data_IF_580492565890
#
_entry.id   IF_580492565890
#
_cell.length_a   1.000
_cell.length_b   1.000
_cell.length_c   1.000
_cell.angle_alpha   90.00
_cell.angle_beta   90.00
_cell.angle_gamma   90.00
#
_symmetry.space_group_name_H-M   'P 1'
#
loop_
_entity.id
_entity.type
_entity.pdbx_description
1 polymer ?
#
# COMPACT_ATOMS: atom_id res chain seq x y z
N UNK A 1 8.33 5.92 20.96
CA UNK A 1 6.89 6.13 20.26
C UNK A 1 7.30 5.53 19.05
N UNK A 2 6.31 4.29 18.49
CA UNK A 2 6.62 3.97 17.24
C UNK A 2 6.50 4.83 16.51
N UNK A 3 7.31 5.31 15.25
CA UNK A 3 7.46 5.94 13.64
C UNK A 3 5.61 5.99 13.35
N UNK A 4 5.29 4.77 12.84
CA UNK A 4 4.33 4.72 12.33
C UNK A 4 3.14 4.66 13.06
N UNK A 5 2.52 4.87 14.34
CA UNK A 5 1.64 5.00 15.78
C UNK A 5 2.33 6.58 15.62
N UNK A 6 2.80 7.49 15.63
CA UNK A 6 3.44 8.48 15.51
C UNK A 6 2.88 9.38 14.30
N UNK A 7 3.18 8.78 12.87
CA UNK A 7 2.46 9.12 11.87
C UNK A 7 0.57 9.09 12.06
N UNK A 8 0.10 7.82 12.54
CA UNK A 8 -1.24 7.91 12.28
C UNK A 8 -2.00 8.72 13.54
N UNK A 9 -0.97 8.96 14.57
CA UNK A 9 -1.89 9.82 15.29
C UNK A 9 -2.08 11.32 14.79
N UNK A 10 -1.30 12.11 13.85
CA UNK A 10 -0.75 12.74 13.25
C UNK A 10 -2.85 13.09 12.61
N UNK A 11 -3.12 11.98 12.31
CA UNK A 11 -4.30 11.83 11.50
C UNK A 11 -5.69 12.13 12.53
N UNK A 12 -5.19 12.32 13.64
CA UNK A 12 -6.32 12.70 15.01
C UNK A 12 -6.88 14.65 13.98
N UNK A 13 -8.02 14.35 13.80
CA UNK A 13 -9.12 15.37 13.12
C UNK A 13 -8.64 15.49 11.85
N UNK A 14 -8.58 14.44 11.23
CA UNK A 14 -8.31 14.40 9.88
C UNK A 14 -9.90 13.43 9.68
N UNK A 15 -10.68 14.51 9.27
CA UNK A 15 -11.93 14.35 9.12
C UNK A 15 -12.20 12.64 8.19
N UNK A 16 -10.98 12.70 6.67
CA UNK A 16 -11.28 11.42 6.19
C UNK A 16 -11.02 10.38 7.37
N UNK A 17 -9.17 10.09 8.33
CA UNK A 17 -9.69 8.97 8.39
C UNK A 17 -10.55 9.11 10.23
N UNK A 18 -10.86 10.13 10.82
CA UNK A 18 -12.51 10.20 11.17
C UNK A 18 -11.96 8.74 12.44
N UNK A 19 -13.24 7.61 12.03
CA UNK A 19 -13.39 6.73 12.87
C UNK A 19 -12.70 5.43 12.56
N UNK A 20 -11.83 5.64 11.56
CA UNK A 20 -11.19 4.27 10.93
C UNK A 20 -9.77 4.33 11.70
N UNK A 21 -9.35 5.67 11.99
CA UNK A 21 -8.25 5.69 12.96
C UNK A 21 -7.41 4.47 14.36
N UNK A 22 -8.75 4.74 14.88
CA UNK A 22 -8.38 3.43 15.78
C UNK A 22 -8.19 1.77 15.39
N UNK A 23 -8.82 1.59 14.33
CA UNK A 23 -8.56 0.75 13.57
C UNK A 23 -7.47 0.34 12.84
N UNK A 24 -7.12 1.40 12.40
CA UNK A 24 -5.69 1.48 11.41
C UNK A 24 -4.63 1.28 12.66
N UNK A 25 -4.21 2.22 13.75
CA UNK A 25 -3.65 2.04 14.76
C UNK A 25 -3.62 0.71 15.25
N UNK A 26 -4.66 -0.45 15.38
CA UNK A 26 -4.94 -1.60 16.19
C UNK A 26 -4.83 -2.53 14.91
N UNK A 27 -4.79 -2.11 13.39
CA UNK A 27 -4.48 -3.38 12.85
C UNK A 27 -2.90 -3.31 12.52
N UNK A 28 -2.42 -2.31 12.54
CA UNK A 28 -1.17 -1.77 12.51
C UNK A 28 -0.42 -2.37 13.61
N UNK A 29 -0.26 -2.53 14.48
CA UNK A 29 -0.03 -3.47 16.19
C UNK A 29 -0.13 -5.14 15.46
N UNK A 30 -1.15 -5.32 15.03
CA UNK A 30 -1.33 -6.73 14.86
C UNK A 30 -0.67 -7.19 13.89
N UNK A 31 -0.79 -6.57 12.54
CA UNK A 31 0.24 -6.81 11.54
C UNK A 31 1.70 -6.71 11.80
N UNK A 32 2.19 -5.88 12.55
CA UNK A 32 3.83 -6.15 13.13
C UNK A 32 3.94 -7.15 14.10
N UNK A 33 2.77 -7.56 14.69
CA UNK A 33 3.38 -8.14 15.97
C UNK A 33 2.87 -10.12 14.79
N UNK A 34 2.69 -10.00 13.55
CA UNK A 34 2.18 -11.36 12.95
C UNK A 34 3.78 -12.01 12.62
N UNK A 35 3.89 -13.33 12.93
CA UNK A 35 5.08 -13.72 12.90
C UNK A 35 5.18 -14.62 11.40
N UNK A 36 4.56 -14.38 11.13
CA UNK A 36 4.59 -14.50 9.23
C UNK A 36 5.17 -13.50 8.79
N UNK A 37 5.35 -12.58 9.17
CA UNK A 37 6.05 -10.63 8.71
C UNK A 37 7.70 -10.45 9.70
N UNK A 38 7.74 -11.46 10.27
CA UNK A 38 9.26 -11.85 11.27
C UNK A 38 10.07 -11.13 10.11
N UNK A 39 11.33 -10.50 10.80
CA UNK A 39 11.88 -9.77 9.70
C UNK A 39 11.66 -8.64 8.63
N UNK A 40 10.26 -8.65 8.48
CA UNK A 40 9.88 -7.16 7.59
C UNK A 40 9.95 -6.23 8.18
N UNK A 41 10.79 -4.80 7.21
CA UNK A 41 10.75 -3.49 7.32
C UNK A 41 9.40 -3.16 7.51
N UNK A 42 9.18 -2.38 8.80
CA UNK A 42 7.86 -1.05 8.55
C UNK A 42 8.39 -0.07 8.07
N UNK A 43 7.33 1.23 7.83
CA UNK A 43 7.92 2.24 7.65
C UNK A 43 6.11 3.15 7.63
N UNK A 44 5.98 4.75 7.95
CA UNK A 44 5.36 5.22 8.15
C UNK A 44 4.38 5.53 6.77
N UNK A 45 3.30 5.75 6.66
CA UNK A 45 2.97 6.69 5.19
C UNK A 45 3.34 7.58 5.22
N UNK A 46 4.15 8.15 3.42
CA UNK A 46 4.72 9.26 3.23
C UNK A 46 3.51 10.07 3.28
N UNK A 47 4.05 11.52 3.45
CA UNK A 47 3.30 12.73 3.18
C UNK A 47 3.54 13.68 1.93
N UNK A 48 2.99 14.09 1.55
CA UNK A 48 3.59 14.70 0.11
C UNK A 48 4.69 16.34 0.86
N UNK A 49 5.79 16.07 -0.37
CA UNK A 49 6.86 16.94 0.06
C UNK A 49 6.36 18.62 -0.32
N UNK A 50 5.12 18.77 -0.54
CA UNK A 50 4.65 20.65 -0.22
C UNK A 50 4.25 19.88 0.88
N UNK A 51 4.90 21.48 1.50
CA UNK A 51 4.86 21.52 3.27
C UNK A 51 3.73 22.21 3.60
N UNK A 52 3.15 22.51 2.58
CA UNK A 52 1.58 23.42 2.49
C UNK A 52 0.49 22.49 2.81
N UNK A 53 0.25 21.02 2.66
CA UNK A 53 -0.47 20.33 2.45
C UNK A 53 -0.43 19.55 3.95
N UNK A 54 -1.41 19.74 4.41
CA UNK A 54 -1.57 19.30 5.98
C UNK A 54 -1.90 17.48 5.77
N UNK A 55 -2.83 17.25 4.52
CA UNK A 55 -3.47 16.22 4.35
C UNK A 55 -2.55 14.94 3.95
N UNK A 56 -2.75 13.94 4.54
CA UNK A 56 -1.87 12.79 4.90
C UNK A 56 -2.10 12.09 3.67
N UNK A 57 -1.06 11.21 2.43
CA UNK A 57 -0.91 11.03 1.32
C UNK A 57 -2.32 9.75 0.91
N UNK A 58 -3.07 9.49 2.18
CA UNK A 58 -4.25 8.43 2.86
C UNK A 58 -3.38 6.93 2.75
N UNK A 59 -2.02 6.83 3.22
CA UNK A 59 -1.59 5.92 3.36
C UNK A 59 -1.17 5.30 4.36
N UNK A 60 -1.83 4.58 5.33
CA UNK A 60 -1.46 4.61 6.51
C UNK A 60 -0.18 4.32 7.35
N UNK A 61 0.29 2.57 6.92
CA UNK A 61 1.45 2.12 6.88
C UNK A 61 2.19 1.98 5.36
N UNK A 62 3.54 1.38 5.97
CA UNK A 62 4.30 0.25 4.76
C UNK A 62 4.79 -0.57 4.92
N UNK A 63 4.71 -1.89 4.84
CA UNK A 63 5.57 -2.72 5.14
C UNK A 63 6.16 -3.42 4.16
N UNK A 64 7.62 -3.91 4.35
CA UNK A 64 8.46 -4.79 2.96
C UNK A 64 9.34 -5.61 2.83
N UNK A 65 9.58 -6.66 2.64
CA UNK A 65 10.82 -7.59 3.19
C UNK A 65 11.79 -7.30 1.90
N UNK A 66 11.64 -6.50 1.28
CA UNK A 66 12.96 -6.49 0.15
C UNK A 66 14.16 -5.29 0.82
N UNK A 67 14.80 -5.30 0.18
CA UNK A 67 15.99 -4.68 0.68
C UNK A 67 15.95 -3.47 0.18
N UNK A 68 14.94 -3.12 -1.27
CA UNK A 68 15.22 -1.87 -1.81
C UNK A 68 14.36 -0.69 -1.45
N UNK A 69 13.82 -0.12 -1.72
CA UNK A 69 12.42 1.01 -1.47
C UNK A 69 11.14 0.64 -2.10
N UNK A 70 10.81 -1.02 -2.36
CA UNK A 70 9.94 -1.31 -3.28
C UNK A 70 8.73 -1.60 -2.05
N UNK A 71 7.56 -1.41 -1.59
CA UNK A 71 6.94 -1.46 -0.48
C UNK A 71 5.66 -1.52 -0.39
N UNK A 72 5.10 -2.69 0.09
CA UNK A 72 3.89 -2.87 0.72
C UNK A 72 2.67 -1.85 1.25
N UNK A 73 1.86 -1.28 1.23
CA UNK A 73 1.42 -0.02 1.49
C UNK A 73 -0.50 -0.79 1.93
N UNK A 74 -0.77 -0.14 3.52
CA UNK A 74 -2.01 0.03 3.24
C UNK A 74 -2.38 1.56 3.32
N UNK A 75 -4.04 1.39 2.96
CA UNK A 75 -4.05 2.72 2.43
C UNK A 75 -5.67 3.20 2.47
N UNK A 76 -6.35 3.93 2.82
CA UNK A 76 -7.42 4.81 2.80
C UNK A 76 -7.77 5.23 1.53
N UNK A 77 -8.96 4.70 0.91
CA UNK A 77 -9.49 5.07 -0.48
C UNK A 77 -10.27 6.55 -0.47
N UNK A 78 -9.47 7.95 -0.85
CA UNK A 78 -9.38 8.96 -0.74
C UNK A 78 -11.32 9.48 -0.71
N UNK A 79 -11.47 8.68 -2.26
CA UNK A 79 -13.29 9.19 -2.40
C UNK A 79 -14.11 8.24 -2.25
N UNK A 80 -14.20 7.02 -1.56
CA UNK A 80 -14.39 5.90 -0.84
C UNK A 80 -14.17 5.70 0.82
N UNK A 81 -14.67 6.05 1.28
CA UNK A 81 -14.78 6.11 2.65
C UNK A 81 -14.92 4.75 3.12
N UNK A 82 -15.66 4.10 2.47
CA UNK A 82 -15.96 2.33 3.17
C UNK A 82 -15.12 1.51 2.59
N UNK A 83 -13.85 1.93 1.72
CA UNK A 83 -12.75 1.01 1.26
C UNK A 83 -11.61 1.38 1.61
N UNK A 84 -10.91 0.54 1.68
CA UNK A 84 -9.28 0.70 1.55
C UNK A 84 -8.64 -0.33 0.98
N UNK A 85 -7.21 -0.07 0.41
CA UNK A 85 -6.83 -0.36 -0.11
C UNK A 85 -5.19 -1.20 -0.01
N UNK A 86 -4.74 -2.09 -0.49
CA UNK A 86 -3.50 -2.62 -0.48
C UNK A 86 -2.92 -2.30 -1.38
N UNK A 87 -1.79 -1.59 -1.29
CA UNK A 87 -0.78 -1.65 -2.80
C UNK A 87 0.43 -2.08 -2.98
N UNK A 88 1.11 -2.73 -3.51
CA UNK A 88 2.73 -1.91 -3.86
C UNK A 88 3.66 -1.36 -4.60
N UNK A 89 4.13 -0.22 -4.08
CA UNK A 89 4.73 0.76 -4.43
C UNK A 89 6.42 0.53 -4.81
N UNK A 90 6.91 0.52 -5.97
CA UNK A 90 8.04 0.46 -6.48
C UNK A 90 8.65 2.37 -6.27
N UNK A 91 10.21 1.91 -5.47
CA UNK A 91 10.97 3.07 -5.21
C UNK A 91 9.87 4.04 -4.14
N UNK A 92 9.43 3.44 -3.49
CA UNK A 92 8.03 4.25 -2.42
C UNK A 92 9.04 5.11 -1.56
N UNK A 93 10.38 5.15 -1.09
CA UNK A 93 11.25 5.79 -0.27
C UNK A 93 12.30 7.18 -1.27
N UNK A 94 11.88 6.74 -2.94
CA UNK A 94 12.69 7.79 -3.35
C UNK A 94 12.00 8.35 -4.15
N UNK A 95 10.23 8.65 -4.26
CA UNK A 95 9.49 9.83 -5.15
C UNK A 95 9.60 10.95 -5.37
N UNK A 96 11.16 11.41 -4.56
CA UNK A 96 10.60 13.18 -4.64
C UNK A 96 12.23 13.21 -5.16
N UNK A 97 13.65 12.92 -5.84
CA UNK A 97 14.60 13.48 -6.45
C UNK A 97 14.30 13.81 -8.25
N UNK A 98 14.03 15.09 -8.25
CA UNK A 98 14.48 15.09 -9.56
C UNK A 98 15.29 14.29 -10.48
N UNK A 99 15.14 13.86 -11.78
CA UNK A 99 15.74 12.95 -12.29
C UNK A 99 15.31 11.38 -12.21
N UNK A 100 14.94 11.00 -11.43
CA UNK A 100 13.94 9.71 -11.15
C UNK A 100 12.48 9.41 -11.41
N UNK A 101 11.93 9.96 -12.02
CA UNK A 101 10.30 10.00 -12.20
C UNK A 101 10.80 8.69 -13.68
N UNK A 102 11.81 9.30 -14.16
CA UNK A 102 11.78 8.34 -15.71
C UNK A 102 11.87 6.89 -15.56
N UNK A 103 12.99 6.75 -14.29
CA UNK A 103 13.00 5.34 -14.34
C UNK A 103 12.10 4.43 -13.11
N UNK A 104 11.51 5.36 -12.07
CA UNK A 104 9.94 5.10 -11.53
C UNK A 104 9.09 4.40 -12.98
N UNK A 105 8.90 5.59 -13.34
CA UNK A 105 7.63 4.93 -14.50
C UNK A 105 8.09 3.88 -15.30
N UNK A 106 9.63 3.57 -15.80
CA UNK A 106 9.74 2.52 -16.48
C UNK A 106 9.97 1.29 -15.54
N UNK A 107 10.41 1.37 -14.77
CA UNK A 107 10.40 -0.07 -13.66
C UNK A 107 8.66 -0.02 -13.63
N UNK A 108 7.83 0.30 -13.31
CA UNK A 108 6.47 0.41 -12.94
C UNK A 108 5.81 -0.24 -14.53
N UNK A 109 6.60 -0.19 -15.71
CA UNK A 109 5.76 -0.64 -16.71
C UNK A 109 6.56 -1.98 -17.40
N UNK A 110 7.60 -2.11 -16.78
CA UNK A 110 8.62 -3.47 -17.12
C UNK A 110 7.80 -4.62 -15.84
N UNK A 111 7.75 -4.16 -14.79
CA UNK A 111 6.85 -4.90 -13.45
C UNK A 111 5.30 -5.32 -13.94
N UNK A 112 4.69 -4.12 -14.59
CA UNK A 112 2.99 -4.14 -15.06
C UNK A 112 3.55 -5.21 -16.26
N UNK A 113 4.11 -5.68 -17.15
CA UNK A 113 4.30 -6.15 -18.42
C UNK A 113 4.46 -7.75 -18.13
N UNK A 114 5.85 -7.75 -16.84
CA UNK A 114 5.99 -9.17 -16.58
C UNK A 114 4.65 -9.73 -16.00
N UNK A 115 4.28 -9.14 -14.56
CA UNK A 115 2.49 -9.33 -14.34
C UNK A 115 1.79 -9.93 -14.70
N UNK A 116 1.74 -9.49 -16.12
CA UNK A 116 0.87 -9.89 -17.71
C UNK A 116 0.88 -10.98 -17.88
N UNK A 117 2.39 -11.32 -18.50
CA UNK A 117 3.16 -12.23 -18.78
C UNK A 117 2.72 -13.60 -18.10
N UNK A 118 2.88 -13.48 -16.27
CA UNK A 118 2.72 -14.49 -15.61
C UNK A 118 1.04 -14.79 -15.25
N UNK A 119 0.42 -13.79 -15.49
CA UNK A 119 -1.05 -14.00 -15.34
C UNK A 119 -1.59 -14.87 -16.52
N UNK A 120 -0.65 -14.62 -17.81
CA UNK A 120 -1.16 -15.33 -19.59
C UNK A 120 -0.96 -16.81 -18.99
N UNK A 121 0.41 -16.98 -18.66
CA UNK A 121 0.97 -18.15 -18.18
C UNK A 121 0.45 -19.12 -16.96
N UNK A 122 0.09 -18.52 -16.52
CA UNK A 122 -0.50 -19.02 -14.64
C UNK A 122 -1.96 -18.23 -14.46
N UNK A 123 -3.17 -17.97 -14.69
CA UNK A 123 -4.02 -17.24 -14.27
C UNK A 123 -4.72 -17.47 -12.84
N UNK A 124 -4.14 -18.64 -11.96
CA UNK A 124 -4.40 -18.65 -10.96
C UNK A 124 -3.68 -18.08 -9.82
N UNK A 125 -2.41 -17.44 -10.39
CA UNK A 125 -1.06 -16.84 -9.34
C UNK A 125 -1.27 -15.83 -8.97
N UNK A 126 -2.56 -15.15 -9.11
CA UNK A 126 -3.19 -14.18 -8.34
C UNK A 126 -4.44 -13.79 -8.16
N UNK A 127 -4.99 -14.50 -6.83
CA UNK A 127 -6.98 -14.79 -6.29
C UNK A 127 -7.08 -13.27 -6.31
N UNK A 128 -5.93 -12.39 -5.68
CA UNK A 128 -6.59 -10.96 -5.62
C UNK A 128 -5.64 -9.86 -6.73
N UNK A 129 -6.20 -9.41 -7.28
CA UNK A 129 -5.67 -8.35 -8.80
C UNK A 129 -5.12 -7.26 -8.62
N UNK A 130 -3.57 -7.48 -8.39
CA UNK A 130 -2.77 -6.08 -7.87
C UNK A 130 -2.93 -4.94 -9.25
N UNK A 131 -3.78 -5.17 -10.24
CA UNK A 131 -4.03 -4.31 -11.08
C UNK A 131 -4.53 -2.65 -10.92
N UNK A 132 -4.01 -1.97 -10.96
CA UNK A 132 -3.97 -0.12 -10.68
C UNK A 132 -5.61 0.15 -11.29
N UNK A 133 -7.18 0.01 -10.46
CA UNK A 133 -8.32 0.11 -10.50
C UNK A 133 -8.11 1.94 -9.96
N UNK A 134 -9.45 2.39 -10.94
CA UNK A 134 -9.47 3.65 -10.68
C UNK A 134 -10.51 3.38 -9.41
N UNK A 135 -10.49 4.97 -8.81
CA UNK A 135 -11.48 5.28 -7.49
C UNK A 135 -13.29 4.97 -8.41
N UNK A 136 -13.32 5.09 -9.48
CA UNK A 136 -14.83 5.09 -10.27
C UNK A 136 -13.90 5.08 -11.32
N UNK A 137 -15.25 4.49 -12.26
CA UNK A 137 -15.27 3.97 -14.04
C UNK A 137 -15.23 5.61 -14.65
N UNK A 138 -14.16 5.67 -15.59
CA UNK A 138 -13.85 6.79 -16.39
C UNK A 138 -13.08 7.19 -15.98
N UNK A 139 -12.65 7.15 -14.44
CA UNK A 139 -10.81 8.21 -14.11
C UNK A 139 -9.98 7.78 -14.58
N UNK A 140 -8.52 8.49 -14.41
CA UNK A 140 -7.13 8.21 -14.31
C UNK A 140 -7.01 7.79 -12.75
N UNK A 141 -6.01 6.94 -13.26
CA UNK A 141 -5.70 5.80 -12.04
C UNK A 141 -4.95 6.68 -10.77
N UNK A 142 -4.81 7.22 -9.47
CA UNK A 142 -4.35 8.39 -9.00
C UNK A 142 -2.75 7.87 -8.36
N UNK A 143 -3.38 6.39 -8.17
CA UNK A 143 -2.44 5.79 -7.63
C UNK A 143 -0.66 5.62 -8.62
N UNK A 144 0.23 5.28 -7.96
CA UNK A 144 1.47 5.13 -9.02
C UNK A 144 2.01 4.02 -8.61
N UNK A 145 1.38 2.49 -8.62
CA UNK A 145 1.99 1.69 -8.33
C UNK A 145 0.43 0.55 -8.44
N UNK A 146 0.69 -0.70 -8.15
CA UNK A 146 -0.39 -1.78 -8.00
C UNK A 146 -1.26 -1.55 -6.78
N UNK A 147 -2.31 -1.91 -7.13
CA UNK A 147 -3.24 -1.98 -6.09
C UNK A 147 -5.13 -3.09 -6.05
N UNK A 148 -5.01 -3.30 -4.75
CA UNK A 148 -6.28 -3.71 -4.45
C UNK A 148 -7.22 -3.28 -3.87
N UNK A 149 -8.18 -2.43 -3.80
CA UNK A 149 -9.51 -1.82 -3.29
C UNK A 149 -10.38 -3.02 -2.76
N UNK A 150 -10.71 -2.91 -1.37
CA UNK A 150 -11.91 -4.05 -0.97
C UNK A 150 -12.69 -3.22 0.04
N UNK A 151 -13.49 -3.72 0.64
CA UNK A 151 -14.49 -3.04 1.54
C UNK A 151 -13.95 -3.21 2.59
N UNK A 152 -14.82 -1.83 3.70
CA UNK A 152 -14.23 -1.63 4.75
C UNK A 152 -14.40 -2.75 5.18
N UNK A 153 -13.36 -3.61 6.07
CA UNK A 153 -13.59 -5.21 7.45
C UNK A 153 -14.70 -4.76 8.79
N UNK A 154 -15.07 -5.31 9.58
CA UNK A 154 -15.74 -4.74 10.61
C UNK A 154 -14.95 -4.78 11.84
N UNK A 155 -13.35 -5.12 11.62
CA UNK A 155 -12.79 -5.21 12.82
C UNK A 155 -11.37 -5.27 11.99
N UNK A 156 -10.35 -4.71 13.14
CA UNK A 156 -8.91 -4.51 13.18
C UNK A 156 -8.18 -6.02 12.64
N UNK A 157 -9.03 -6.57 13.29
CA UNK A 157 -8.40 -8.32 13.29
C UNK A 157 -8.70 -8.84 11.68
N UNK A 158 -9.57 -7.99 10.87
CA UNK A 158 -9.77 -8.47 9.69
C UNK A 158 -8.97 -7.94 8.49
N UNK A 159 -9.28 -6.42 9.16
CA UNK A 159 -8.16 -5.41 8.28
C UNK A 159 -6.59 -6.34 8.07
N UNK A 160 -6.00 -6.66 9.79
CA UNK A 160 -4.77 -7.04 9.53
C UNK A 160 -4.51 -8.15 8.66
N UNK A 161 -5.71 -9.12 8.99
CA UNK A 161 -4.84 -10.55 8.21
C UNK A 161 -5.32 -10.74 6.69
N UNK A 162 -6.42 -9.21 6.55
CA UNK A 162 -6.38 -9.36 4.61
C UNK A 162 -5.32 -8.49 4.26
N UNK A 163 -4.38 -7.75 4.89
CA UNK A 163 -3.39 -7.01 5.00
C UNK A 163 -2.21 -8.27 4.76
N UNK A 164 -2.21 -9.24 5.69
CA UNK A 164 -0.68 -9.62 6.04
C UNK A 164 -0.85 -10.87 4.59
N UNK A 165 -2.58 -11.26 4.77
CA UNK A 165 -2.58 -12.51 3.68
C UNK A 165 -1.82 -11.89 1.96
N UNK A 166 -2.87 -10.83 1.99
CA UNK A 166 -2.61 -10.35 0.55
C UNK A 166 -1.06 -9.67 0.05
N UNK A 167 -0.12 -9.25 1.55
CA UNK A 167 1.07 -9.31 0.89
C UNK A 167 2.00 -10.58 0.98
N UNK A 168 1.62 -11.23 1.50
CA UNK A 168 2.14 -12.25 1.55
C UNK A 168 2.33 -12.89 -0.17
N UNK A 169 1.00 -12.78 -0.50
CA UNK A 169 0.34 -13.78 -2.06
C UNK A 169 1.55 -12.89 -3.07
N UNK A 170 1.29 -11.38 -2.74
CA UNK A 170 2.20 -10.62 -3.54
C UNK A 170 3.31 -10.79 -3.68
N UNK A 171 4.17 -10.86 -2.11
CA UNK A 171 5.55 -10.56 -2.42
C UNK A 171 6.13 -11.87 -3.09
N UNK A 172 5.49 -13.50 -3.08
CA UNK A 172 5.66 -14.23 -4.06
C UNK A 172 5.89 -13.74 -5.39
N UNK A 173 5.09 -13.40 -5.80
CA UNK A 173 4.60 -12.69 -7.67
C UNK A 173 5.85 -11.98 -7.56
N UNK A 174 5.96 -10.56 -6.51
CA UNK A 174 7.09 -9.62 -6.77
C UNK A 174 8.53 -10.20 -6.89
N UNK A 175 9.00 -11.02 -5.49
CA UNK A 175 10.28 -11.80 -6.17
C UNK A 175 10.90 -12.66 -6.76
N UNK A 176 9.50 -12.60 -7.80
CA UNK A 176 9.56 -13.53 -9.06
C UNK A 176 10.24 -12.23 -10.11
N UNK A 177 9.48 -11.35 -10.37
CA UNK A 177 9.83 -9.53 -11.14
C UNK A 177 10.92 -8.85 -11.15
N UNK A 178 11.39 -8.87 -9.52
CA UNK A 178 12.17 -7.50 -9.30
C UNK A 178 13.29 -7.90 -8.39
#
# INVERSE_FOLDING_TARGET
MDPVVQYLKQWEGYEPAGQRLPMLIEAYHKVRGDERLKGWRFAPGRQRPNEHSKNPMHCAFAATPFDTDDWFILRLVKRCLDKFSIGFCLDYGVQDRKGQLTRITYRRRETGAAIKEMQEANPALLPTACWPKADKDAQPHAFKGFEWKFQMPSSADELADRFVRTVLEWERLFRMII
#
